data_IF_843052134092
#
_entry.id   IF_843052134092
#
_cell.length_a   1.000
_cell.length_b   1.000
_cell.length_c   1.000
_cell.angle_alpha   90.00
_cell.angle_beta   90.00
_cell.angle_gamma   90.00
#
_symmetry.space_group_name_H-M   'P 1'
#
loop_
_entity.id
_entity.type
_entity.pdbx_description
1 polymer ?
#
# COMPACT_ATOMS: atom_id res chain seq x y z
N UNK A 1 49.15 -50.05 -3.16
CA UNK A 1 48.49 -49.22 -3.42
C UNK A 1 47.59 -48.45 -2.73
N UNK A 2 47.10 -48.01 -2.00
CA UNK A 2 46.02 -47.54 -0.88
C UNK A 2 45.79 -45.92 -1.23
N UNK A 3 44.91 -45.83 -2.19
CA UNK A 3 44.37 -44.58 -2.56
C UNK A 3 43.46 -43.85 -1.25
N UNK A 4 43.51 -42.48 -0.79
CA UNK A 4 43.14 -42.03 0.23
C UNK A 4 41.22 -42.00 -0.21
N UNK A 5 40.23 -42.04 0.50
CA UNK A 5 39.25 -41.75 0.39
C UNK A 5 38.61 -40.42 0.81
N UNK A 6 38.15 -39.87 -0.49
CA UNK A 6 37.89 -38.30 -0.27
C UNK A 6 36.58 -38.36 1.02
N UNK A 7 36.07 -37.43 1.75
CA UNK A 7 34.99 -37.06 2.48
C UNK A 7 34.03 -36.41 1.71
N UNK A 8 32.66 -37.06 1.18
CA UNK A 8 31.46 -36.40 0.88
C UNK A 8 30.78 -34.83 1.05
N UNK A 9 30.47 -34.19 0.52
CA UNK A 9 30.29 -33.11 1.09
C UNK A 9 28.69 -32.70 1.71
N UNK A 10 28.65 -32.19 2.76
CA UNK A 10 27.30 -32.45 3.95
C UNK A 10 26.19 -31.35 2.84
N UNK A 11 24.91 -31.76 2.69
CA UNK A 11 23.72 -30.93 2.29
C UNK A 11 23.25 -30.28 3.58
N UNK A 12 23.47 -28.79 3.02
CA UNK A 12 22.41 -27.96 3.91
C UNK A 12 21.23 -28.60 4.43
N UNK A 13 21.04 -28.78 6.14
CA UNK A 13 19.49 -29.05 6.16
C UNK A 13 18.72 -27.77 5.96
N UNK A 14 17.09 -27.95 5.58
CA UNK A 14 16.32 -26.86 5.20
C UNK A 14 15.41 -27.25 6.74
N UNK A 15 14.73 -26.18 7.26
CA UNK A 15 14.19 -26.48 8.80
C UNK A 15 12.57 -26.49 8.55
N UNK A 16 11.83 -27.17 9.05
CA UNK A 16 10.98 -27.94 9.12
C UNK A 16 9.76 -26.86 9.34
N UNK A 17 8.99 -26.53 8.58
CA UNK A 17 8.07 -25.63 8.56
C UNK A 17 6.51 -26.22 9.22
N UNK A 18 5.89 -25.97 10.68
CA UNK A 18 4.98 -26.74 10.99
C UNK A 18 3.61 -25.85 10.49
N UNK A 19 2.88 -27.33 9.62
CA UNK A 19 1.80 -27.45 8.77
C UNK A 19 0.45 -27.32 9.89
N UNK A 20 -0.14 -26.16 10.08
CA UNK A 20 -1.12 -25.95 10.86
C UNK A 20 -2.16 -24.92 9.87
N UNK A 21 -3.03 -25.49 8.98
CA UNK A 21 -3.92 -25.01 8.36
C UNK A 21 -4.74 -24.56 8.70
N UNK A 22 -5.33 -23.04 9.20
CA UNK A 22 -6.30 -22.86 10.07
C UNK A 22 -7.23 -22.33 9.11
N UNK A 23 -8.70 -22.94 8.83
CA UNK A 23 -9.80 -22.62 7.87
C UNK A 23 -9.99 -21.26 8.42
N UNK A 24 -10.41 -20.16 7.27
CA UNK A 24 -10.45 -18.96 7.58
C UNK A 24 -12.10 -18.85 8.23
N UNK A 25 -12.69 -19.01 9.45
CA UNK A 25 -13.77 -18.51 10.16
C UNK A 25 -14.28 -17.36 9.42
N UNK A 26 -15.20 -17.48 8.89
CA UNK A 26 -16.36 -16.84 8.03
C UNK A 26 -16.94 -15.81 9.40
N UNK A 27 -16.85 -14.58 9.79
CA UNK A 27 -17.21 -13.91 10.97
C UNK A 27 -19.09 -13.47 10.59
N UNK A 28 -20.07 -14.60 11.06
CA UNK A 28 -21.40 -13.75 11.16
C UNK A 28 -21.45 -12.88 11.89
N UNK A 29 -21.76 -11.60 11.33
CA UNK A 29 -22.02 -10.71 12.14
C UNK A 29 -23.50 -11.10 12.87
N UNK A 30 -23.62 -11.31 14.24
CA UNK A 30 -24.20 -11.80 15.12
C UNK A 30 -24.66 -10.46 15.90
N UNK A 31 -25.27 -9.38 16.02
CA UNK A 31 -26.01 -8.37 16.62
C UNK A 31 -26.39 -9.39 18.02
N UNK A 32 -25.64 -9.04 19.27
CA UNK A 32 -26.06 -9.69 20.16
C UNK A 32 -27.23 -8.84 20.95
N UNK A 33 -27.64 -9.68 22.24
CA UNK A 33 -28.49 -9.31 23.23
C UNK A 33 -28.15 -9.92 24.31
N UNK A 34 -27.42 -9.57 25.57
CA UNK A 34 -27.24 -9.75 26.94
C UNK A 34 -28.34 -10.01 27.79
N UNK A 35 -28.20 -11.46 28.28
CA UNK A 35 -28.90 -11.52 29.64
C UNK A 35 -28.26 -12.30 30.92
N UNK A 36 -27.51 -11.78 31.99
CA UNK A 36 -27.13 -12.68 32.89
C UNK A 36 -26.97 -13.99 33.80
N UNK A 37 -25.37 -14.04 34.19
CA UNK A 37 -25.27 -15.07 35.57
C UNK A 37 -23.98 -14.58 35.98
N UNK A 38 -24.17 -14.51 37.23
CA UNK A 38 -23.02 -14.01 38.43
C UNK A 38 -22.21 -15.07 38.06
N UNK A 39 -20.56 -14.89 38.04
CA UNK A 39 -19.52 -15.58 37.95
C UNK A 39 -19.39 -16.43 39.21
N UNK A 40 -18.63 -17.84 38.42
CA UNK A 40 -18.43 -18.88 40.26
C UNK A 40 -16.57 -18.09 40.13
N UNK A 41 -16.76 -18.22 41.55
CA UNK A 41 -15.05 -17.87 42.47
C UNK A 41 -13.95 -19.18 41.14
N UNK A 42 -12.83 -18.25 41.17
CA UNK A 42 -11.42 -18.59 40.94
C UNK A 42 -11.16 -19.09 39.79
N UNK A 43 -10.26 -17.88 39.23
CA UNK A 43 -9.39 -17.66 38.64
C UNK A 43 -8.94 -16.35 38.09
N UNK A 44 -8.26 -15.87 38.36
CA UNK A 44 -7.56 -14.58 37.76
C UNK A 44 -6.87 -14.71 36.50
N UNK A 45 -7.85 -14.90 35.19
CA UNK A 45 -7.21 -14.72 34.22
C UNK A 45 -6.46 -13.03 33.99
N UNK A 46 -5.81 -13.64 33.30
CA UNK A 46 -5.38 -12.01 33.03
C UNK A 46 -5.99 -11.46 31.82
N UNK A 47 -6.36 -10.63 31.37
CA UNK A 47 -6.99 -10.35 30.05
C UNK A 47 -6.41 -9.52 29.75
N UNK A 48 -5.53 -9.65 28.95
CA UNK A 48 -4.63 -8.32 28.08
C UNK A 48 -5.89 -7.28 27.70
N UNK A 49 -5.18 -6.40 28.59
CA UNK A 49 -6.39 -4.93 28.16
C UNK A 49 -5.95 -4.35 26.60
N UNK A 50 -6.29 -5.07 25.94
CA UNK A 50 -6.48 -4.57 24.67
C UNK A 50 -6.58 -2.64 24.54
N UNK A 51 -5.33 -1.86 23.79
CA UNK A 51 -4.89 -0.77 23.85
C UNK A 51 -6.62 -0.02 22.85
N UNK A 52 -7.05 1.03 23.42
CA UNK A 52 -7.91 1.23 22.80
C UNK A 52 -7.93 1.49 21.29
N UNK A 53 -8.36 0.91 20.67
CA UNK A 53 -8.13 0.64 19.25
C UNK A 53 -8.62 2.02 18.39
N UNK A 54 -7.45 2.43 17.99
CA UNK A 54 -7.52 3.90 17.67
C UNK A 54 -8.96 4.12 16.41
N UNK A 55 -10.32 5.11 16.27
CA UNK A 55 -11.30 4.43 15.75
C UNK A 55 -10.66 5.06 14.02
N UNK A 56 -10.99 3.84 13.02
CA UNK A 56 -10.46 3.55 11.66
C UNK A 56 -10.91 5.07 11.06
N UNK A 57 -9.52 5.67 11.26
CA UNK A 57 -9.79 7.07 10.23
C UNK A 57 -9.87 6.77 8.54
N UNK A 58 -11.12 7.46 8.32
CA UNK A 58 -11.45 7.40 7.17
C UNK A 58 -10.26 7.49 5.93
N UNK A 59 -10.21 6.97 4.62
CA UNK A 59 -9.20 7.30 3.98
C UNK A 59 -8.95 9.07 3.45
N UNK A 60 -10.32 9.35 3.42
CA UNK A 60 -10.73 11.13 3.15
C UNK A 60 -10.48 11.75 4.71
N UNK A 61 -9.96 11.50 5.69
CA UNK A 61 -9.76 12.25 6.91
C UNK A 61 -7.68 12.41 6.64
N UNK A 62 -7.40 10.81 6.62
CA UNK A 62 -5.75 11.36 6.06
C UNK A 62 -5.37 11.94 5.18
N UNK A 63 -6.18 12.65 4.11
CA UNK A 63 -5.70 13.11 2.56
C UNK A 63 -5.64 14.29 2.70
N UNK A 64 -6.65 14.92 3.92
CA UNK A 64 -5.96 16.29 4.18
C UNK A 64 -5.59 16.37 5.86
N UNK A 65 -4.92 15.92 6.43
CA UNK A 65 -4.21 15.55 7.69
C UNK A 65 -2.66 16.18 7.14
N UNK A 66 -2.70 17.76 7.39
CA UNK A 66 -1.82 18.17 7.01
C UNK A 66 -0.74 18.19 8.61
N UNK A 67 -1.32 17.41 9.47
CA UNK A 67 -0.63 16.90 11.16
C UNK A 67 0.04 15.58 10.48
N UNK A 68 1.21 15.67 10.27
CA UNK A 68 2.30 14.53 10.14
C UNK A 68 2.83 13.53 11.41
N UNK A 69 1.75 13.39 12.29
CA UNK A 69 1.87 12.38 13.36
C UNK A 69 2.08 10.94 12.67
N UNK A 70 1.94 10.57 11.58
CA UNK A 70 2.50 9.41 11.22
C UNK A 70 2.60 9.41 9.43
N UNK A 71 3.91 9.88 9.28
CA UNK A 71 4.56 10.05 8.06
C UNK A 71 5.02 8.68 7.60
N UNK A 72 4.10 7.66 6.99
CA UNK A 72 4.90 6.86 6.21
C UNK A 72 5.07 7.08 4.52
N UNK A 73 6.73 6.97 4.05
CA UNK A 73 6.88 7.26 3.13
C UNK A 73 5.83 6.77 1.70
N UNK A 74 5.59 4.97 2.05
CA UNK A 74 5.06 4.41 0.62
C UNK A 74 3.32 5.07 0.65
N UNK A 75 2.79 5.21 1.78
CA UNK A 75 1.31 6.20 1.78
C UNK A 75 1.87 7.82 1.00
N UNK A 76 2.83 8.38 1.06
CA UNK A 76 2.50 9.83 0.26
C UNK A 76 3.11 9.45 -1.12
N UNK A 77 3.71 7.95 -1.20
CA UNK A 77 3.62 8.09 -2.79
C UNK A 77 2.66 7.74 -3.49
N UNK A 78 1.55 6.28 -2.85
CA UNK A 78 0.51 6.26 -3.51
C UNK A 78 -0.46 7.50 -3.58
N UNK A 79 -0.54 8.57 -2.64
CA UNK A 79 -1.29 9.16 -2.77
C UNK A 79 -1.08 10.42 -3.67
N UNK A 80 0.41 10.77 -4.12
CA UNK A 80 0.79 11.75 -4.99
C UNK A 80 0.83 10.97 -6.21
N UNK A 81 0.57 9.42 -6.49
CA UNK A 81 0.47 8.72 -7.83
C UNK A 81 -1.51 9.54 -8.15
N UNK A 82 -2.32 9.51 -7.33
CA UNK A 82 -3.45 9.28 -7.39
C UNK A 82 -3.68 10.68 -7.96
N UNK A 83 -3.38 11.23 -6.94
CA UNK A 83 -3.31 13.18 -7.36
C UNK A 83 -2.65 13.78 -8.65
N UNK A 84 -1.73 13.68 -8.75
CA UNK A 84 -1.07 13.45 -10.34
C UNK A 84 -1.55 12.90 -11.22
N UNK A 85 -2.28 11.65 -11.15
CA UNK A 85 -3.22 11.22 -12.50
C UNK A 85 -4.96 11.56 -12.75
N UNK A 86 -5.23 12.30 -11.75
CA UNK A 86 -6.57 13.03 -11.51
C UNK A 86 -6.10 14.51 -11.94
N UNK A 87 -4.99 14.99 -11.48
CA UNK A 87 -4.41 16.31 -12.03
C UNK A 87 -4.03 16.44 -13.65
N UNK A 88 -3.69 15.37 -14.20
CA UNK A 88 -3.18 15.21 -15.48
C UNK A 88 -4.60 14.72 -16.27
N UNK A 89 -5.35 14.25 -16.04
CA UNK A 89 -6.66 14.04 -16.55
C UNK A 89 -7.96 14.98 -16.56
N UNK A 90 -7.94 15.62 -15.61
CA UNK A 90 -8.89 16.96 -15.57
C UNK A 90 -7.81 18.38 -16.46
N UNK A 91 -6.48 18.47 -16.07
CA UNK A 91 -5.64 19.55 -16.93
C UNK A 91 -6.02 19.55 -18.51
N UNK A 92 -6.03 17.61 -18.85
CA UNK A 92 -6.25 17.74 -20.30
C UNK A 92 -7.48 17.89 -20.83
N UNK A 93 -8.73 17.39 -20.09
CA UNK A 93 -9.96 18.15 -20.32
C UNK A 93 -9.96 19.29 -20.24
N UNK A 94 -10.20 19.86 -19.39
CA UNK A 94 -9.86 21.79 -19.16
C UNK A 94 -9.33 22.25 -20.56
N UNK A 95 -7.92 21.64 -21.26
CA UNK A 95 -7.04 21.83 -22.09
C UNK A 95 -8.39 21.87 -23.29
N UNK A 96 -8.84 20.34 -23.54
CA UNK A 96 -9.44 20.30 -24.48
C UNK A 96 -11.00 21.00 -25.01
N UNK A 97 -11.43 21.47 -23.36
CA UNK A 97 -12.36 22.23 -23.61
C UNK A 97 -12.15 23.95 -24.00
N UNK A 98 -11.08 24.50 -22.80
CA UNK A 98 -10.65 25.43 -23.67
C UNK A 98 -9.87 26.17 -25.24
N UNK A 99 -9.83 24.53 -25.59
CA UNK A 99 -9.27 24.42 -27.04
C UNK A 99 -10.52 25.33 -28.23
N UNK A 100 -11.17 24.39 -27.63
CA UNK A 100 -13.09 24.28 -28.43
C UNK A 100 -13.39 25.72 -28.12
N UNK A 101 -13.19 26.41 -27.04
CA UNK A 101 -13.93 27.75 -26.53
C UNK A 101 -13.29 28.59 -27.38
N UNK A 102 -11.76 28.69 -28.37
CA UNK A 102 -11.20 29.53 -28.91
C UNK A 102 -11.65 28.91 -29.93
N UNK A 103 -11.24 28.36 -31.15
CA UNK A 103 -11.47 27.81 -32.17
C UNK A 103 -11.82 25.74 -32.57
N UNK A 104 -12.73 25.79 -33.25
CA UNK A 104 -12.70 24.80 -33.75
C UNK A 104 -10.70 23.89 -33.82
N UNK A 105 -10.21 24.32 -34.32
CA UNK A 105 -9.23 23.82 -35.11
C UNK A 105 -8.07 23.53 -33.89
N UNK A 106 -8.31 24.54 -33.05
CA UNK A 106 -7.58 24.18 -31.48
C UNK A 106 -7.97 23.08 -30.85
N UNK A 107 -9.31 22.99 -30.65
CA UNK A 107 -9.69 21.64 -29.84
C UNK A 107 -9.23 20.31 -30.37
N UNK A 108 -9.10 20.32 -31.99
CA UNK A 108 -8.88 19.29 -32.25
C UNK A 108 -7.56 19.34 -32.27
N UNK A 109 -6.49 19.60 -32.17
CA UNK A 109 -5.11 20.16 -32.10
C UNK A 109 -5.03 19.45 -30.56
N UNK A 110 -5.72 20.40 -29.82
CA UNK A 110 -5.85 19.98 -27.96
C UNK A 110 -6.15 18.40 -27.88
N UNK A 111 -7.12 17.45 -28.32
CA UNK A 111 -7.31 16.33 -28.49
C UNK A 111 -6.32 15.42 -29.08
N UNK A 112 -5.79 15.38 -30.27
CA UNK A 112 -5.03 14.65 -31.18
C UNK A 112 -3.18 14.84 -30.24
N UNK A 113 -2.91 15.55 -29.79
CA UNK A 113 -1.98 15.97 -29.46
C UNK A 113 -1.77 16.13 -27.75
N UNK A 114 -2.87 16.56 -26.78
CA UNK A 114 -2.95 16.56 -25.78
C UNK A 114 -3.16 14.81 -25.25
N UNK A 115 -3.84 13.88 -25.98
CA UNK A 115 -3.50 13.05 -25.80
C UNK A 115 -2.77 11.78 -25.53
N UNK A 116 -1.72 11.76 -26.63
CA UNK A 116 -0.88 11.37 -26.40
C UNK A 116 0.74 11.75 -25.50
N UNK A 117 0.48 13.24 -25.27
CA UNK A 117 1.09 13.97 -24.08
C UNK A 117 0.82 13.79 -23.24
N UNK A 118 -0.53 13.28 -22.73
CA UNK A 118 -0.97 13.25 -21.16
C UNK A 118 -0.89 11.27 -20.86
N UNK A 119 -0.61 10.45 -22.18
CA UNK A 119 -0.40 9.29 -22.22
C UNK A 119 1.20 9.25 -21.33
N UNK A 120 2.06 9.76 -22.50
CA UNK A 120 3.45 9.72 -21.80
C UNK A 120 4.02 11.10 -20.28
N UNK A 121 2.88 11.58 -20.12
CA UNK A 121 3.18 12.50 -18.71
C UNK A 121 2.82 10.89 -17.33
N UNK A 122 1.57 10.54 -18.00
CA UNK A 122 1.67 9.49 -17.02
C UNK A 122 2.28 8.57 -17.25
N UNK A 123 2.95 7.76 -18.07
CA UNK A 123 4.00 6.58 -18.20
C UNK A 123 5.66 7.68 -17.03
N UNK A 124 5.61 8.87 -17.37
CA UNK A 124 6.73 9.33 -16.81
C UNK A 124 6.51 9.59 -15.14
N UNK A 125 5.77 9.52 -14.82
CA UNK A 125 4.90 10.23 -13.68
C UNK A 125 5.16 8.39 -12.47
N UNK A 126 4.61 7.56 -13.26
CA UNK A 126 4.86 6.20 -13.21
C UNK A 126 6.64 5.89 -12.83
N UNK A 127 7.37 6.07 -13.96
CA UNK A 127 8.86 6.00 -13.61
C UNK A 127 9.23 7.01 -12.32
N UNK A 128 8.71 7.80 -12.50
CA UNK A 128 9.47 8.64 -11.47
C UNK A 128 8.51 8.49 -9.96
N UNK A 129 7.76 7.58 -9.73
CA UNK A 129 7.76 7.27 -8.62
C UNK A 129 8.15 5.62 -8.34
N UNK A 130 8.39 5.02 -9.40
CA UNK A 130 8.96 3.71 -9.03
C UNK A 130 10.53 3.99 -8.35
N UNK A 131 10.98 5.04 -9.35
CA UNK A 131 12.40 5.17 -8.98
C UNK A 131 12.28 6.30 -7.29
N UNK A 132 11.78 6.95 -6.44
CA UNK A 132 11.43 7.88 -5.49
C UNK A 132 11.01 6.39 -4.31
N UNK A 133 10.16 5.23 -4.82
CA UNK A 133 10.07 4.16 -4.36
C UNK A 133 11.51 3.26 -3.91
N UNK A 134 11.92 3.13 -5.33
CA UNK A 134 13.10 2.42 -4.93
C UNK A 134 14.35 3.45 -4.28
N UNK A 135 14.21 4.38 -4.44
CA UNK A 135 15.63 5.04 -3.84
C UNK A 135 15.42 4.87 -2.17
N UNK A 136 14.37 4.83 -1.32
CA UNK A 136 13.94 5.03 -0.14
C UNK A 136 14.16 3.53 0.64
N UNK A 137 14.21 2.64 -0.32
CA UNK A 137 14.26 1.14 0.10
C UNK A 137 15.51 0.92 0.28
N UNK A 138 16.53 1.48 -0.53
CA UNK A 138 18.27 1.16 -0.43
C UNK A 138 18.82 1.99 0.48
N UNK A 139 18.45 3.44 1.02
CA UNK A 139 18.50 3.59 1.79
C UNK A 139 18.33 2.71 3.44
N UNK A 140 17.17 2.19 3.49
CA UNK A 140 16.78 1.37 4.66
C UNK A 140 17.42 0.23 4.66
N UNK A 141 17.97 -0.34 3.83
CA UNK A 141 18.92 -1.63 3.88
C UNK A 141 20.07 -1.47 4.49
N UNK A 142 20.52 -0.27 3.96
CA UNK A 142 21.83 0.48 4.26
C UNK A 142 22.05 0.71 6.07
N UNK A 143 21.02 1.13 6.51
CA UNK A 143 20.58 1.06 8.17
C UNK A 143 20.59 0.10 9.12
N UNK A 144 20.03 -0.90 8.17
CA UNK A 144 20.57 -2.20 8.92
C UNK A 144 21.74 -3.55 8.79
N UNK A 145 22.36 -2.64 8.29
CA UNK A 145 23.78 -3.51 8.04
C UNK A 145 24.98 -3.30 8.34
#
# INVERSE_FOLDING_TARGET
MTYPQEPAPQQPQVPEQPTGYVPPQQAHAEYGTTYGAPPPTGQYAYVPQQPPQAAPKTAMTVLFDFTFAEYSPRTLLSMTYILGLVALVVGFLVSVIAGFAGTPLAGVVALVAGAPMTAFLIFGLRMLLEFLASSTEVNQKKLRG
#
